data_IF_657057395290
#
_entry.id   IF_657057395290
#
_cell.length_a   1.000
_cell.length_b   1.000
_cell.length_c   1.000
_cell.angle_alpha   90.00
_cell.angle_beta   90.00
_cell.angle_gamma   90.00
#
_symmetry.space_group_name_H-M   'P 1'
#
loop_
_entity.id
_entity.type
_entity.pdbx_description
1 polymer ?
#
# COMPACT_ATOMS: atom_id res chain seq x y z
N UNK A 1 -4.16 17.42 9.21
CA UNK A 1 -4.34 17.17 10.19
C UNK A 1 -3.58 17.35 11.43
N UNK A 2 -2.60 17.24 11.78
CA UNK A 2 -2.09 17.61 13.10
C UNK A 2 -1.65 19.41 13.43
N UNK A 3 -2.18 19.76 12.49
CA UNK A 3 -1.94 21.58 12.49
C UNK A 3 -3.73 21.70 12.30
N UNK A 4 -5.00 20.93 12.35
CA UNK A 4 -6.09 21.81 12.16
C UNK A 4 -6.47 22.31 10.91
N UNK A 5 -5.86 21.99 9.61
CA UNK A 5 -5.52 22.70 8.15
C UNK A 5 -6.17 21.36 7.18
N UNK A 6 -6.97 20.36 7.67
CA UNK A 6 -7.72 19.90 6.98
C UNK A 6 -8.18 20.46 5.82
N UNK A 7 -9.32 21.39 5.87
CA UNK A 7 -10.05 22.04 4.93
C UNK A 7 -9.11 22.95 3.73
N UNK A 8 -8.13 23.85 4.48
CA UNK A 8 -6.98 24.34 3.57
C UNK A 8 -6.57 23.26 2.70
N UNK A 9 -6.06 22.42 3.50
CA UNK A 9 -5.55 21.33 2.09
C UNK A 9 -6.67 20.39 1.14
N UNK A 10 -7.22 20.20 1.68
CA UNK A 10 -8.54 20.01 0.42
C UNK A 10 -8.63 20.94 -0.90
N UNK A 11 -8.80 22.64 -0.35
CA UNK A 11 -8.83 23.53 -0.98
C UNK A 11 -7.82 23.79 -1.67
N UNK A 12 -6.84 23.73 -1.87
CA UNK A 12 -5.51 23.38 -2.14
C UNK A 12 -5.26 22.36 -3.72
N UNK A 13 -5.56 21.30 -2.88
CA UNK A 13 -5.80 19.86 -3.52
C UNK A 13 -6.46 20.14 -4.96
N UNK A 14 -8.16 20.91 -4.95
CA UNK A 14 -8.85 21.09 -6.06
C UNK A 14 -8.44 22.11 -6.64
N UNK A 15 -7.33 23.14 -5.96
CA UNK A 15 -6.76 23.70 -7.16
C UNK A 15 -5.97 23.69 -8.02
N UNK A 16 -5.13 22.77 -7.36
CA UNK A 16 -4.05 22.09 -8.03
C UNK A 16 -4.91 20.86 -9.19
N UNK A 17 -6.36 20.56 -9.22
CA UNK A 17 -6.47 19.68 -9.99
C UNK A 17 -6.51 18.42 -9.59
N UNK A 18 -5.88 18.02 -8.41
CA UNK A 18 -5.99 16.57 -7.97
C UNK A 18 -6.88 15.62 -7.39
N UNK A 19 -7.00 14.80 -7.92
CA UNK A 19 -7.85 13.95 -7.91
C UNK A 19 -8.20 12.78 -6.58
N UNK A 20 -7.02 12.49 -6.31
CA UNK A 20 -6.29 11.39 -5.11
C UNK A 20 -6.09 12.11 -3.92
N UNK A 21 -6.18 11.27 -2.84
CA UNK A 21 -5.72 11.54 -1.64
C UNK A 21 -5.23 10.11 -0.80
N UNK A 22 -3.83 10.35 -0.12
CA UNK A 22 -3.24 9.54 0.78
C UNK A 22 -3.71 9.55 2.17
N UNK A 23 -4.17 8.71 2.58
CA UNK A 23 -4.26 9.11 4.34
C UNK A 23 -3.76 7.71 4.90
N UNK A 24 -2.52 8.23 6.03
CA UNK A 24 -2.00 7.15 6.46
C UNK A 24 -1.70 8.27 7.53
N UNK A 25 -0.84 7.23 8.63
CA UNK A 25 -0.70 7.50 10.28
C UNK A 25 -0.11 7.17 10.49
N UNK A 26 1.42 6.77 9.86
CA UNK A 26 2.96 5.93 10.65
C UNK A 26 3.80 7.02 11.36
N UNK A 27 3.28 8.37 10.82
CA UNK A 27 4.21 9.50 11.47
C UNK A 27 3.46 10.28 12.66
N UNK A 28 1.93 10.26 12.51
CA UNK A 28 1.20 10.46 13.95
C UNK A 28 0.38 9.83 14.50
N UNK A 29 0.02 9.92 16.01
CA UNK A 29 -1.28 9.11 16.38
C UNK A 29 -2.08 9.64 16.08
N UNK A 30 -3.04 8.97 14.97
CA UNK A 30 -4.18 9.15 14.61
C UNK A 30 -5.15 7.58 15.24
N UNK A 31 -6.56 7.62 15.64
CA UNK A 31 -7.41 6.75 16.04
C UNK A 31 -7.50 6.60 14.99
N UNK A 32 -7.74 4.96 15.10
CA UNK A 32 -8.32 3.94 13.81
C UNK A 32 -9.82 4.72 13.35
N UNK A 33 -10.30 4.84 14.24
CA UNK A 33 -11.97 5.07 13.99
C UNK A 33 -12.28 6.46 13.31
N UNK A 34 -11.17 7.70 13.72
CA UNK A 34 -10.94 8.68 13.16
C UNK A 34 -10.18 8.79 11.63
N UNK A 35 -9.46 8.50 11.65
CA UNK A 35 -8.91 7.46 9.63
C UNK A 35 -10.17 7.24 9.14
N UNK A 36 -10.91 6.23 9.61
CA UNK A 36 -12.28 5.62 8.67
C UNK A 36 -12.96 6.85 8.53
N UNK A 37 -13.82 7.53 9.40
CA UNK A 37 -14.24 8.88 9.46
C UNK A 37 -13.51 9.75 8.05
N UNK A 38 -11.93 9.58 7.70
CA UNK A 38 -11.90 10.83 7.46
C UNK A 38 -11.62 10.11 5.46
N UNK A 39 -11.55 8.24 5.71
CA UNK A 39 -11.62 8.13 4.93
C UNK A 39 -13.02 8.27 3.89
N UNK A 40 -13.89 7.62 4.82
CA UNK A 40 -15.53 7.93 4.47
C UNK A 40 -16.10 9.57 3.69
N UNK A 41 -15.11 10.68 4.93
CA UNK A 41 -15.61 11.81 3.83
C UNK A 41 -14.81 12.23 2.70
N UNK A 42 -13.90 12.05 2.49
CA UNK A 42 -12.74 11.95 1.38
C UNK A 42 -13.11 11.37 -0.03
N UNK A 43 -13.59 10.47 0.23
CA UNK A 43 -13.96 9.05 -0.94
C UNK A 43 -15.39 9.85 -1.90
N UNK A 44 -16.19 11.03 -0.61
CA UNK A 44 -16.88 11.47 -1.69
C UNK A 44 -16.36 12.41 -2.53
N UNK A 45 -15.66 12.92 -2.74
CA UNK A 45 -15.10 13.87 -3.38
C UNK A 45 -13.73 13.47 -4.08
N UNK A 46 -13.15 12.49 -3.67
CA UNK A 46 -11.52 12.35 -4.09
C UNK A 46 -11.76 10.54 -4.34
N UNK A 47 -10.41 10.26 -5.14
CA UNK A 47 -10.10 8.71 -5.19
C UNK A 47 -9.20 8.22 -3.98
N UNK A 48 -9.65 7.60 -2.84
CA UNK A 48 -8.87 7.65 -1.19
C UNK A 48 -7.81 6.69 -1.57
N UNK A 49 -6.85 6.50 -1.42
CA UNK A 49 -5.97 5.36 -1.00
C UNK A 49 -5.72 5.83 0.55
N UNK A 50 -5.80 4.29 1.10
CA UNK A 50 -5.43 4.32 2.53
C UNK A 50 -4.22 3.55 2.86
N UNK A 51 -3.70 3.72 4.07
CA UNK A 51 -2.58 2.94 4.09
C UNK A 51 -2.33 2.33 5.03
N UNK A 52 -2.02 1.21 5.20
CA UNK A 52 -2.20 0.13 6.50
C UNK A 52 -0.53 -0.35 7.02
N UNK A 53 0.27 0.06 7.86
CA UNK A 53 1.43 0.15 8.67
C UNK A 53 1.68 -0.66 9.55
N UNK A 54 2.90 -0.78 10.10
CA UNK A 54 3.06 -1.95 10.82
C UNK A 54 3.87 -0.66 11.85
N UNK A 55 3.90 -0.21 13.49
CA UNK A 55 4.19 0.94 13.69
C UNK A 55 5.71 -0.03 14.76
N UNK A 56 6.32 -0.19 13.84
CA UNK A 56 7.78 -1.07 14.35
C UNK A 56 8.54 -0.68 15.12
N UNK A 57 8.70 0.97 14.97
CA UNK A 57 9.65 1.90 15.72
C UNK A 57 9.39 1.85 16.89
N UNK A 58 8.20 0.94 17.34
CA UNK A 58 7.87 1.15 18.83
C UNK A 58 8.17 0.15 19.11
N UNK A 59 8.69 -1.23 18.85
CA UNK A 59 9.05 -2.22 18.94
C UNK A 59 7.87 -3.34 19.32
N UNK A 60 6.44 -3.02 18.80
CA UNK A 60 5.49 -4.27 18.72
C UNK A 60 4.78 -4.16 17.70
N UNK A 61 5.16 -5.60 17.24
CA UNK A 61 4.81 -6.25 15.80
C UNK A 61 2.95 -6.20 15.77
N UNK A 62 2.70 -5.59 14.57
CA UNK A 62 1.06 -5.46 14.37
C UNK A 62 0.50 -7.27 13.75
N UNK A 63 -0.16 -7.61 15.07
CA UNK A 63 -0.54 -9.38 14.48
C UNK A 63 -1.21 -9.13 12.95
N UNK A 64 -1.29 -10.27 12.04
CA UNK A 64 -2.06 -10.13 11.09
C UNK A 64 -3.34 -9.70 10.85
N UNK A 65 -4.04 -10.34 11.90
CA UNK A 65 -5.59 -10.39 12.52
C UNK A 65 -5.56 -8.73 12.34
N UNK A 66 -4.82 -8.09 12.67
CA UNK A 66 -5.17 -5.99 13.01
C UNK A 66 -5.04 -5.86 11.79
N UNK A 67 -4.26 -6.31 10.77
CA UNK A 67 -3.68 -6.06 9.26
C UNK A 67 -5.18 -5.96 8.86
N UNK A 68 -5.87 -7.60 8.71
CA UNK A 68 -7.05 -7.44 7.67
C UNK A 68 -8.14 -6.93 8.08
N UNK A 69 -8.37 -6.58 10.08
CA UNK A 69 -9.12 -5.67 10.00
C UNK A 69 -9.38 -4.26 10.08
N UNK A 70 -7.94 -3.81 10.13
CA UNK A 70 -8.47 -2.40 9.41
C UNK A 70 -8.11 -2.19 8.15
N UNK A 71 -7.47 -2.93 7.13
CA UNK A 71 -7.52 -3.13 5.89
C UNK A 71 -9.28 -3.03 5.63
N UNK A 72 -10.15 -3.78 5.64
CA UNK A 72 -11.29 -4.15 5.65
C UNK A 72 -11.87 -2.76 5.77
N UNK A 73 -11.70 -2.19 6.88
CA UNK A 73 -12.75 -1.03 7.95
C UNK A 73 -12.51 -0.20 6.66
N UNK A 74 -11.10 0.56 6.45
CA UNK A 74 -10.89 1.41 5.56
C UNK A 74 -10.92 1.18 4.05
N UNK A 75 -11.74 0.04 3.33
CA UNK A 75 -11.70 -0.45 2.50
C UNK A 75 -13.47 -0.19 2.03
N UNK A 76 -14.21 -0.38 2.99
CA UNK A 76 -15.75 -0.54 3.90
C UNK A 76 -15.97 1.25 3.92
N UNK A 77 -15.20 1.96 4.44
CA UNK A 77 -15.21 3.14 4.18
C UNK A 77 -15.03 3.95 2.77
N UNK A 78 -15.09 3.46 1.78
CA UNK A 78 -14.44 4.15 0.37
C UNK A 78 -13.51 4.07 0.14
N UNK A 79 -12.09 3.34 0.90
CA UNK A 79 -11.05 3.17 0.07
C UNK A 79 -11.13 2.58 -1.30
N UNK A 80 -10.61 3.09 -2.62
CA UNK A 80 -10.24 2.78 -3.64
C UNK A 80 -9.18 1.40 -3.45
N UNK A 81 -8.18 1.83 -2.73
CA UNK A 81 -6.93 0.71 -2.45
C UNK A 81 -6.92 1.23 -0.75
N UNK A 82 -5.93 0.19 -0.42
CA UNK A 82 -5.56 0.11 0.99
C UNK A 82 -4.29 -0.38 0.37
N UNK A 83 -2.85 0.66 0.37
CA UNK A 83 -1.30 0.24 0.34
C UNK A 83 -1.07 -0.71 1.49
N UNK A 84 -0.70 -1.30 1.14
CA UNK A 84 0.15 -2.17 2.22
C UNK A 84 1.42 -1.79 2.66
N UNK A 85 1.77 -1.25 3.76
CA UNK A 85 3.47 -0.40 3.77
C UNK A 85 4.69 -1.04 3.59
N UNK A 86 5.76 -0.62 3.06
CA UNK A 86 6.79 -1.21 3.08
C UNK A 86 7.92 0.06 3.48
N UNK A 87 7.73 1.49 3.37
CA UNK A 87 8.45 2.14 3.69
C UNK A 87 9.03 2.94 2.20
N UNK A 88 9.97 3.57 2.27
CA UNK A 88 10.91 3.48 0.86
C UNK A 88 12.19 2.95 1.05
N UNK A 89 12.32 2.39 2.15
CA UNK A 89 13.71 1.66 2.10
C UNK A 89 13.10 0.36 1.70
N UNK A 90 12.07 -0.56 1.79
CA UNK A 90 11.40 -1.71 1.96
C UNK A 90 11.89 -2.47 3.29
N UNK A 91 11.85 -2.05 4.55
CA UNK A 91 12.53 -2.93 5.47
C UNK A 91 11.86 -2.74 6.90
N UNK A 92 10.20 -2.36 6.60
CA UNK A 92 9.16 -2.34 7.48
C UNK A 92 8.15 -2.94 6.99
N UNK A 93 6.83 -2.84 8.03
CA UNK A 93 5.60 -3.08 7.53
C UNK A 93 5.67 -4.77 7.45
N UNK A 94 5.01 -4.84 5.54
CA UNK A 94 5.17 -5.60 5.13
C UNK A 94 6.61 -7.03 4.63
N UNK A 95 7.52 -6.22 5.29
CA UNK A 95 8.96 -6.69 4.90
C UNK A 95 9.63 -6.77 6.51
N UNK A 96 10.57 -7.74 6.34
CA UNK A 96 11.52 -7.74 7.82
C UNK A 96 12.39 -6.19 7.72
N UNK A 97 13.30 -6.33 8.52
CA UNK A 97 14.75 -5.18 8.34
C UNK A 97 15.55 -5.93 7.67
N UNK A 98 15.15 -7.22 7.36
CA UNK A 98 16.23 -7.46 5.97
C UNK A 98 15.92 -7.37 4.79
N UNK A 99 14.59 -6.79 4.48
CA UNK A 99 13.94 -6.50 3.38
C UNK A 99 13.21 -7.63 2.74
N UNK A 100 13.11 -9.23 3.88
CA UNK A 100 12.33 -9.98 3.26
C UNK A 100 11.29 -9.72 2.84
N UNK A 101 10.16 -10.28 2.88
CA UNK A 101 8.65 -10.21 2.66
C UNK A 101 8.34 -11.31 3.69
N UNK A 102 6.91 -10.99 4.22
CA UNK A 102 6.56 -11.14 5.56
C UNK A 102 5.42 -12.25 4.39
N UNK A 103 5.64 -13.20 4.50
CA UNK A 103 4.72 -13.95 3.43
C UNK A 103 3.56 -14.81 4.22
N UNK A 104 3.84 -14.77 5.39
CA UNK A 104 2.76 -15.19 6.73
C UNK A 104 1.92 -13.75 6.36
N UNK A 105 2.42 -13.05 6.71
CA UNK A 105 1.37 -11.94 6.82
C UNK A 105 0.59 -11.46 5.57
N UNK A 106 1.31 -11.51 4.09
CA UNK A 106 0.74 -11.40 3.12
C UNK A 106 -0.65 -12.28 2.79
N UNK A 107 -0.05 -13.78 3.20
CA UNK A 107 -0.94 -14.77 3.16
C UNK A 107 -1.94 -14.54 3.61
N UNK A 108 -1.87 -13.77 5.35
CA UNK A 108 -3.62 -13.74 5.52
C UNK A 108 -3.90 -12.57 5.04
N UNK A 109 -3.54 -11.78 4.91
CA UNK A 109 -3.99 -10.62 4.08
C UNK A 109 -5.08 -10.84 2.34
N UNK A 110 -3.96 -11.44 1.93
CA UNK A 110 -4.96 -12.03 0.54
C UNK A 110 -5.95 -13.01 0.78
N UNK A 111 -5.92 -13.66 1.98
CA UNK A 111 -6.55 -14.98 2.18
C UNK A 111 -7.99 -14.00 2.10
N UNK A 112 -8.07 -13.07 2.88
CA UNK A 112 -9.52 -11.88 3.86
C UNK A 112 -9.67 -11.01 2.17
N UNK A 113 -8.67 -10.47 1.59
CA UNK A 113 -8.52 -9.27 1.07
C UNK A 113 -8.50 -9.61 -0.52
N UNK A 114 -9.14 -8.95 -1.83
CA UNK A 114 -8.47 -9.44 -2.69
C UNK A 114 -7.51 -8.56 -3.31
N UNK A 115 -6.34 -9.61 -3.60
CA UNK A 115 -5.27 -8.76 -4.11
C UNK A 115 -5.52 -7.57 -5.33
N UNK A 116 -6.30 -7.44 -5.85
CA UNK A 116 -6.95 -6.20 -7.28
C UNK A 116 -7.16 -4.97 -6.31
N UNK A 117 -7.32 -5.33 -4.64
CA UNK A 117 -8.14 -3.82 -3.78
C UNK A 117 -6.61 -3.62 -2.91
N UNK A 118 -5.39 -4.03 -3.17
CA UNK A 118 -4.44 -3.68 -2.55
C UNK A 118 -3.26 -3.69 -2.74
N UNK A 119 -2.52 -2.20 -2.32
CA UNK A 119 -1.28 -1.66 -3.16
C UNK A 119 -0.35 -2.07 -2.32
N UNK A 120 1.04 -3.10 -2.79
CA UNK A 120 1.82 -3.07 -2.24
C UNK A 120 3.03 -2.70 -2.27
N UNK A 121 3.75 -1.92 -1.46
CA UNK A 121 4.71 -1.25 -1.75
C UNK A 121 6.23 -2.01 -1.56
N UNK A 122 6.57 -2.00 -2.95
CA UNK A 122 7.95 -2.66 -3.77
C UNK A 122 9.03 -1.92 -4.06
N UNK A 123 9.43 -1.61 -3.08
CA UNK A 123 10.75 -0.45 -3.71
C UNK A 123 12.16 -0.71 -4.23
N UNK A 124 12.14 -2.23 -4.23
CA UNK A 124 13.30 -2.99 -4.10
C UNK A 124 12.90 -3.54 -5.43
N UNK A 125 14.06 -4.26 -5.95
CA UNK A 125 13.64 -4.97 -7.19
C UNK A 125 13.44 -6.59 -7.02
N UNK A 126 13.84 -7.24 -5.90
CA UNK A 126 13.41 -8.39 -5.27
C UNK A 126 11.92 -8.58 -4.97
N UNK A 127 11.41 -7.89 -4.58
CA UNK A 127 10.09 -6.84 -3.61
C UNK A 127 9.48 -7.39 -4.96
N UNK A 128 9.48 -6.70 -6.01
CA UNK A 128 8.70 -6.32 -7.04
C UNK A 128 8.94 -7.83 -8.23
N UNK A 129 9.84 -8.32 -7.84
CA UNK A 129 10.09 -9.56 -8.29
C UNK A 129 8.71 -10.89 -7.79
N UNK A 130 9.01 -10.84 -6.06
CA UNK A 130 8.47 -11.49 -5.26
C UNK A 130 7.03 -11.37 -5.81
N UNK A 131 6.57 -10.26 -5.74
CA UNK A 131 5.38 -9.98 -5.94
C UNK A 131 4.52 -10.06 -7.62
N UNK A 132 5.70 -10.01 -8.44
CA UNK A 132 4.81 -9.94 -9.62
C UNK A 132 4.72 -11.34 -10.03
N UNK A 133 5.76 -12.25 -9.39
CA UNK A 133 5.71 -13.92 -9.37
C UNK A 133 4.53 -14.59 -8.44
N UNK A 134 3.64 -13.76 -7.49
CA UNK A 134 2.98 -14.64 -6.95
C UNK A 134 1.91 -14.00 -6.84
N UNK A 135 1.83 -13.36 -7.73
CA UNK A 135 0.37 -12.51 -8.34
C UNK A 135 0.22 -12.62 -9.25
N UNK A 136 1.09 -12.08 -10.75
CA UNK A 136 1.15 -11.67 -11.99
C UNK A 136 0.87 -10.67 -11.93
N UNK A 137 1.65 -10.29 -13.38
CA UNK A 137 1.71 -9.16 -14.06
C UNK A 137 0.82 -8.25 -14.05
N UNK A 138 -0.44 -8.06 -13.10
CA UNK A 138 -1.15 -7.03 -12.77
C UNK A 138 -1.59 -6.72 -11.83
N UNK A 139 -0.30 -7.10 -10.61
CA UNK A 139 -0.28 -6.68 -9.28
C UNK A 139 0.13 -5.59 -9.29
N UNK A 140 -0.57 -4.46 -8.53
CA UNK A 140 -0.48 -3.13 -8.15
C UNK A 140 0.65 -2.78 -6.84
N UNK A 141 1.98 -2.25 -7.45
CA UNK A 141 2.97 -1.81 -6.48
C UNK A 141 2.90 -0.16 -6.49
N UNK A 142 3.42 0.05 -5.14
CA UNK A 142 3.51 1.32 -4.58
C UNK A 142 5.10 1.18 -4.38
N UNK A 143 5.67 2.76 -4.44
CA UNK A 143 6.85 3.49 -3.57
C UNK A 143 8.26 2.68 -5.01
N UNK A 144 7.53 2.73 -6.37
CA UNK A 144 8.22 2.38 -7.37
C UNK A 144 9.53 3.43 -7.83
N UNK A 145 10.59 3.45 -7.23
CA UNK A 145 11.46 4.61 -7.99
C UNK A 145 11.13 4.91 -9.68
N UNK A 146 11.18 6.37 -9.97
CA UNK A 146 10.96 6.56 -11.63
C UNK A 146 12.02 5.75 -12.51
N UNK A 147 13.39 5.69 -11.78
CA UNK A 147 14.18 5.18 -12.82
C UNK A 147 13.90 3.76 -12.94
N UNK A 148 13.06 2.85 -11.87
CA UNK A 148 13.01 1.37 -12.35
C UNK A 148 11.36 1.26 -13.02
N UNK A 149 11.09 2.26 -13.46
CA UNK A 149 9.38 1.81 -14.02
C UNK A 149 9.78 1.23 -15.04
N UNK A 150 10.69 1.46 -16.37
CA UNK A 150 11.26 0.40 -17.07
C UNK A 150 11.03 -0.64 -16.63
N UNK A 151 12.37 -1.14 -15.70
CA UNK A 151 12.74 -2.30 -15.38
C UNK A 151 11.58 -3.21 -14.57
N UNK A 152 10.27 -2.52 -13.97
CA UNK A 152 9.56 -3.58 -13.51
C UNK A 152 8.59 -3.46 -14.75
N UNK A 153 8.40 -3.08 -15.31
CA UNK A 153 7.73 -2.93 -17.09
C UNK A 153 8.22 -4.47 -17.29
N UNK A 154 9.33 -4.32 -17.46
CA UNK A 154 10.09 -5.86 -18.34
C UNK A 154 10.04 -6.86 -17.45
N UNK A 155 9.74 -6.85 -16.11
CA UNK A 155 10.01 -8.03 -15.36
C UNK A 155 8.27 -8.49 -14.91
N UNK A 156 7.25 -7.34 -15.57
CA UNK A 156 5.39 -7.90 -15.20
C UNK A 156 5.63 -8.57 -17.19
N UNK A 157 6.21 -8.22 -18.27
CA UNK A 157 6.42 -8.60 -19.22
C UNK A 157 7.08 -9.90 -19.91
N UNK A 158 7.88 -10.59 -18.89
CA UNK A 158 8.76 -11.91 -18.57
C UNK A 158 9.91 -11.44 -19.49
N UNK A 159 10.57 -10.33 -19.80
CA UNK A 159 11.74 -9.96 -20.28
C UNK A 159 13.24 -9.84 -19.47
N UNK A 160 12.84 -10.39 -18.09
CA UNK A 160 13.88 -10.49 -17.50
C UNK A 160 14.36 -11.92 -17.03
N UNK A 161 15.20 -12.51 -16.83
CA UNK A 161 15.49 -13.50 -16.38
C UNK A 161 14.64 -13.73 -15.04
N UNK A 162 14.58 -13.13 -14.21
CA UNK A 162 13.74 -13.10 -13.09
C UNK A 162 12.47 -13.62 -13.05
N UNK A 163 11.90 -13.25 -14.17
CA UNK A 163 10.38 -13.87 -14.76
C UNK A 163 10.09 -14.37 -16.15
N UNK A 164 11.24 -14.82 -16.42
CA UNK A 164 11.06 -15.49 -17.56
C UNK A 164 10.09 -16.47 -17.37
N UNK A 165 9.20 -16.59 -18.70
CA UNK A 165 7.99 -17.49 -18.41
C UNK A 165 7.01 -17.26 -17.96
N UNK A 166 6.61 -16.09 -16.98
CA UNK A 166 5.48 -16.19 -16.65
C UNK A 166 4.24 -15.45 -17.81
N UNK A 167 3.27 -16.00 -18.02
CA UNK A 167 2.33 -15.69 -19.64
C UNK A 167 2.68 -16.63 -20.10
N UNK A 168 3.36 -17.54 -19.87
CA UNK A 168 2.77 -19.56 -21.18
C UNK A 168 2.19 -20.28 -20.24
N UNK A 169 0.52 -19.65 -20.05
CA UNK A 169 -0.34 -20.81 -19.82
C UNK A 169 -1.58 -19.97 -20.54
#
# INVERSE_FOLDING_TARGET
IARDRLEELISWVRDLGLEYFEISDGTISLDHTHKVELIERLAQDFTVLSEVGSKDDTGAITPPYRWVEMMRRELDAGAWKVIAEGREAGTAGIFRPTGEVREGLIGEIVHEIDPRRIMFDAPLKHQQVWFVRRFGSDVNLGNIAPGDVLALETLRLGLRSDTLGLGRE
#
